data_IF_947709274159
#
_entry.id   IF_947709274159
#
_cell.length_a   1.000
_cell.length_b   1.000
_cell.length_c   1.000
_cell.angle_alpha   90.00
_cell.angle_beta   90.00
_cell.angle_gamma   90.00
#
_symmetry.space_group_name_H-M   'P 1'
#
loop_
_entity.id
_entity.type
_entity.pdbx_description
1 polymer ?
#
# COMPACT_ATOMS: atom_id res chain seq x y z
N UNK A 1 -16.85 -2.69 3.38
CA UNK A 1 -15.67 -1.63 4.06
C UNK A 1 -14.28 -2.40 2.91
N UNK A 2 -14.19 -3.42 2.30
CA UNK A 2 -13.11 -3.78 0.92
C UNK A 2 -13.36 -2.79 0.27
N UNK A 3 -14.89 -2.44 -0.36
CA UNK A 3 -14.99 -1.63 -1.95
C UNK A 3 -14.57 -0.12 -0.96
N UNK A 4 -15.34 0.25 -0.28
CA UNK A 4 -14.65 1.71 0.13
C UNK A 4 -13.76 2.03 0.66
N UNK A 5 -12.75 1.45 1.13
CA UNK A 5 -11.41 1.33 0.96
C UNK A 5 -10.60 1.23 -0.16
N UNK A 6 -10.96 0.76 -1.46
CA UNK A 6 -10.28 0.26 -2.63
C UNK A 6 -10.82 1.39 -3.26
N UNK A 7 -11.94 1.68 -3.13
CA UNK A 7 -12.77 3.00 -3.82
C UNK A 7 -11.78 3.93 -3.55
N UNK A 8 -11.66 4.65 -2.38
CA UNK A 8 -11.18 5.89 -1.55
C UNK A 8 -9.51 5.46 -1.48
N UNK A 9 -9.10 4.88 -1.89
CA UNK A 9 -7.14 4.82 -1.61
C UNK A 9 -6.67 4.08 -2.88
N UNK A 10 -7.07 3.27 -3.64
CA UNK A 10 -6.49 2.85 -4.60
C UNK A 10 -6.55 3.06 -5.84
N UNK A 11 -5.62 3.93 -6.84
CA UNK A 11 -5.64 4.37 -8.17
C UNK A 11 -6.04 3.05 -8.81
N UNK A 12 -5.99 1.96 -8.52
CA UNK A 12 -6.37 0.71 -9.79
C UNK A 12 -7.25 0.23 -9.47
N UNK A 13 -8.35 0.76 -8.84
CA UNK A 13 -9.71 0.32 -8.55
C UNK A 13 -10.48 0.20 -9.63
N UNK A 14 -11.12 -1.01 -9.85
CA UNK A 14 -12.45 -1.07 -11.09
C UNK A 14 -13.53 -1.83 -9.99
N UNK A 15 -14.59 -0.88 -10.53
CA UNK A 15 -15.38 -1.78 -9.50
C UNK A 15 -16.39 -2.67 -9.90
N UNK A 16 -16.00 -3.44 -11.62
CA UNK A 16 -16.93 -4.13 -12.26
C UNK A 16 -15.57 -5.43 -12.56
N UNK A 17 -14.61 -5.93 -11.95
CA UNK A 17 -13.49 -6.87 -12.20
C UNK A 17 -13.75 -7.77 -10.94
N UNK A 18 -13.67 -8.65 -11.49
CA UNK A 18 -13.41 -9.92 -10.39
C UNK A 18 -12.08 -9.94 -10.09
N UNK A 19 -11.25 -9.12 -9.77
CA UNK A 19 -9.69 -9.14 -9.06
C UNK A 19 -9.66 -10.84 -8.38
N UNK A 20 -8.69 -11.57 -9.51
CA UNK A 20 -8.63 -12.63 -8.86
C UNK A 20 -7.73 -13.17 -7.91
N UNK A 21 -6.83 -11.90 -7.78
CA UNK A 21 -5.98 -11.47 -6.63
C UNK A 21 -6.11 -10.43 -5.53
N UNK A 22 -5.68 -10.77 -4.43
CA UNK A 22 -5.89 -9.22 -3.23
C UNK A 22 -5.11 -8.72 -3.28
N UNK A 23 -5.12 -7.18 -2.57
CA UNK A 23 -3.71 -6.27 -2.18
C UNK A 23 -3.67 -6.82 -1.12
N UNK A 24 -1.83 -7.24 -0.63
CA UNK A 24 -1.29 -7.65 -0.05
C UNK A 24 -1.79 -6.63 1.27
N UNK A 25 -1.65 -5.07 1.08
CA UNK A 25 -1.88 -4.19 2.30
C UNK A 25 -3.23 -4.29 2.52
N UNK A 26 -4.61 -4.60 1.86
CA UNK A 26 -5.77 -5.22 2.32
C UNK A 26 -5.65 -6.16 3.22
N UNK A 27 -5.25 -6.87 2.57
CA UNK A 27 -5.10 -8.45 3.72
C UNK A 27 -4.27 -8.24 4.97
N UNK A 28 -3.56 -7.18 5.03
CA UNK A 28 -2.86 -6.96 6.23
C UNK A 28 -3.57 -6.13 7.17
N UNK A 29 -4.21 -5.18 6.88
CA UNK A 29 -5.33 -4.05 7.66
C UNK A 29 -6.24 -5.38 7.87
N UNK A 30 -7.02 -6.14 7.09
CA UNK A 30 -7.63 -7.41 8.00
C UNK A 30 -7.62 -8.13 8.77
N UNK A 31 -6.23 -8.87 8.97
CA UNK A 31 -5.84 -9.18 9.00
C UNK A 31 -5.22 -8.39 11.25
N UNK A 32 -5.62 -7.29 10.72
CA UNK A 32 -4.92 -6.49 12.30
C UNK A 32 -6.23 -6.08 12.59
N UNK A 33 -7.33 -5.54 11.87
CA UNK A 33 -8.64 -5.51 12.41
C UNK A 33 -8.86 -7.02 13.24
N UNK A 34 -8.94 -7.89 12.75
CA UNK A 34 -9.66 -9.59 12.99
C UNK A 34 -8.76 -9.71 14.59
N UNK A 35 -7.64 -8.74 14.76
CA UNK A 35 -6.37 -9.74 15.84
C UNK A 35 -6.87 -8.20 16.82
N UNK A 36 -7.97 -7.28 16.71
CA UNK A 36 -8.44 -6.58 17.15
C UNK A 36 -8.31 -5.29 17.59
N UNK A 37 -7.34 -4.58 16.60
CA UNK A 37 -6.89 -3.65 16.20
C UNK A 37 -7.58 -2.59 15.66
N UNK A 38 -8.35 -1.18 16.19
CA UNK A 38 -9.43 -0.75 15.74
C UNK A 38 -8.82 0.85 14.63
N UNK A 39 -8.74 -0.22 13.27
CA UNK A 39 -8.29 0.63 12.47
C UNK A 39 -9.62 1.71 12.09
N UNK A 40 -9.09 3.14 11.94
CA UNK A 40 -10.45 4.03 11.39
C UNK A 40 -9.26 4.30 9.80
N UNK A 41 -10.06 4.21 8.76
CA UNK A 41 -9.95 4.96 7.64
C UNK A 41 -9.84 6.27 7.37
N UNK A 42 -9.16 6.91 7.60
CA UNK A 42 -8.89 8.64 7.55
C UNK A 42 -8.18 9.27 6.17
N UNK A 43 -8.47 9.61 5.39
CA UNK A 43 -7.56 10.22 4.24
C UNK A 43 -6.91 11.50 4.84
N UNK A 44 -5.71 11.57 4.63
CA UNK A 44 -4.56 12.89 5.20
C UNK A 44 -3.83 13.12 4.07
N UNK A 45 -4.27 14.64 3.89
CA UNK A 45 -2.96 15.50 2.60
C UNK A 45 -1.68 15.49 2.75
N UNK A 46 -0.62 14.47 3.98
CA UNK A 46 0.14 14.70 4.73
C UNK A 46 1.26 14.31 3.34
N UNK A 47 2.40 14.91 3.21
CA UNK A 47 3.57 14.21 2.54
C UNK A 47 4.25 12.80 2.96
N UNK A 48 4.30 12.33 2.56
CA UNK A 48 4.64 10.29 3.27
C UNK A 48 6.21 10.63 3.44
N UNK A 49 6.51 10.12 4.41
CA UNK A 49 7.69 10.24 5.15
C UNK A 49 8.44 9.09 4.06
N UNK A 50 9.28 9.30 3.51
CA UNK A 50 10.60 8.66 2.53
C UNK A 50 11.07 7.17 2.94
N UNK A 51 11.34 7.53 4.12
CA UNK A 51 12.30 6.62 5.23
C UNK A 51 10.84 5.66 5.84
N UNK A 52 10.11 5.89 5.73
CA UNK A 52 8.87 5.10 6.07
C UNK A 52 8.58 4.29 5.15
N UNK A 53 8.08 4.56 3.82
CA UNK A 53 8.11 4.02 2.48
C UNK A 53 8.85 3.01 2.50
N UNK A 54 9.79 3.42 2.38
CA UNK A 54 11.41 2.35 2.38
C UNK A 54 11.06 0.88 3.26
N UNK A 55 10.96 1.41 4.61
CA UNK A 55 10.57 0.28 5.51
C UNK A 55 9.42 -0.58 5.09
N UNK A 56 8.54 -0.28 4.94
CA UNK A 56 7.14 -0.62 4.03
C UNK A 56 7.59 -1.57 3.18
N UNK A 57 7.79 -0.99 2.02
CA UNK A 57 8.86 -1.63 1.10
C UNK A 57 9.38 -3.00 1.55
N UNK A 58 10.40 -2.73 2.50
CA UNK A 58 11.37 -4.13 2.32
C UNK A 58 10.17 -4.99 3.18
N UNK A 59 9.59 -4.68 3.66
CA UNK A 59 8.84 -5.84 4.97
C UNK A 59 7.30 -5.97 4.10
N UNK A 60 6.51 -5.52 3.71
CA UNK A 60 5.39 -5.68 2.98
C UNK A 60 5.86 -6.18 1.53
N UNK A 61 6.17 -4.69 0.16
CA UNK A 61 5.83 -5.41 -0.81
C UNK A 61 6.84 -6.69 -1.44
N UNK A 62 7.98 -7.01 -0.43
CA UNK A 62 8.13 -8.24 -1.14
C UNK A 62 8.16 -9.30 -1.06
N UNK A 63 6.87 -9.50 0.06
CA UNK A 63 5.87 -10.70 -0.28
C UNK A 63 4.45 -10.27 -1.00
N UNK A 64 4.55 -9.53 -1.81
CA UNK A 64 2.85 -9.03 -2.52
C UNK A 64 3.19 -10.01 -4.19
N UNK A 65 2.47 -10.57 -4.82
CA UNK A 65 2.21 -11.47 -5.84
C UNK A 65 2.84 -10.67 -7.14
N UNK A 66 2.77 -9.42 -6.89
CA UNK A 66 2.69 -7.97 -7.93
C UNK A 66 4.31 -7.85 -7.70
N UNK A 67 5.29 -8.57 -7.10
CA UNK A 67 6.33 -7.06 -6.57
C UNK A 67 7.64 -7.07 -7.70
N UNK A 68 7.89 -8.25 -8.29
CA UNK A 68 9.66 -7.44 -8.94
C UNK A 68 9.39 -7.52 -10.67
N UNK A 69 8.15 -7.99 -10.94
CA UNK A 69 7.65 -7.67 -12.25
C UNK A 69 6.66 -7.09 -12.74
N UNK A 70 5.86 -7.31 -11.70
CA UNK A 70 4.03 -6.97 -11.87
C UNK A 70 3.47 -5.43 -10.72
N UNK A 71 4.77 -4.71 -10.79
CA UNK A 71 4.48 -3.56 -9.74
C UNK A 71 5.07 -2.23 -10.31
N UNK A 72 4.48 -1.84 -11.15
CA UNK A 72 4.60 -0.36 -12.24
C UNK A 72 5.51 0.93 -10.67
N UNK A 73 4.94 0.59 -9.72
CA UNK A 73 5.48 1.52 -8.47
C UNK A 73 6.95 1.28 -8.24
N UNK A 74 7.14 -0.24 -8.21
CA UNK A 74 8.26 -0.94 -7.24
C UNK A 74 9.55 -0.64 -8.77
N UNK A 75 9.04 -0.82 -9.96
CA UNK A 75 9.81 -0.94 -11.07
C UNK A 75 10.07 0.70 -11.31
N UNK A 76 8.98 1.71 -10.85
CA UNK A 76 9.99 2.91 -11.70
C UNK A 76 10.75 3.56 -10.24
N UNK A 77 10.68 2.94 -9.05
CA UNK A 77 12.19 3.08 -8.12
C UNK A 77 13.76 2.95 -8.40
N UNK A 78 13.41 1.38 -9.01
CA UNK A 78 14.70 0.96 -9.70
C UNK A 78 15.16 1.22 -10.39
N UNK A 79 14.74 1.92 -11.93
CA UNK A 79 14.81 2.93 -12.46
C UNK A 79 14.48 4.65 -12.86
N UNK A 80 15.16 5.05 -11.97
CA UNK A 80 15.48 6.68 -11.93
C UNK A 80 15.60 7.33 -13.37
N UNK A 81 15.89 6.48 -14.16
CA UNK A 81 16.25 6.90 -15.37
C UNK A 81 14.89 6.66 -16.80
N UNK A 82 14.68 8.52 -16.69
CA UNK A 82 13.61 9.34 -17.60
C UNK A 82 11.87 9.29 -16.71
N UNK A 83 11.91 10.39 -16.87
CA UNK A 83 11.55 10.92 -17.75
C UNK A 83 11.25 13.04 -17.93
N UNK A 84 12.50 12.57 -19.34
CA UNK A 84 12.69 13.66 -20.09
C UNK A 84 11.60 14.20 -20.70
N UNK A 85 10.60 13.82 -20.46
CA UNK A 85 9.01 13.60 -20.84
C UNK A 85 7.43 13.97 -19.79
N UNK A 86 8.14 14.48 -18.96
CA UNK A 86 6.63 14.96 -18.13
C UNK A 86 5.90 14.06 -17.87
N UNK A 87 5.82 12.39 -17.71
CA UNK A 87 5.10 11.67 -17.17
C UNK A 87 4.79 11.29 -15.86
N UNK A 88 4.19 11.65 -14.83
CA UNK A 88 3.44 10.90 -13.41
C UNK A 88 4.55 9.69 -13.25
N UNK A 89 5.46 9.60 -12.47
CA UNK A 89 5.60 8.44 -11.36
C UNK A 89 4.21 7.55 -11.07
N UNK A 90 4.22 6.22 -11.61
CA UNK A 90 3.17 5.64 -10.83
C UNK A 90 2.63 5.44 -9.42
N UNK A 91 1.54 6.03 -8.95
CA UNK A 91 1.42 5.65 -7.56
C UNK A 91 1.06 4.61 -6.64
N UNK A 92 1.76 4.32 -5.53
CA UNK A 92 1.55 3.30 -5.09
C UNK A 92 0.14 2.80 -4.86
N UNK A 93 -0.08 1.42 -4.32
CA UNK A 93 -1.20 0.51 -4.43
C UNK A 93 -2.10 0.88 -2.89
N UNK A 94 -3.00 1.02 -2.92
CA UNK A 94 -4.06 1.47 -1.87
C UNK A 94 -3.78 1.07 -0.63
N UNK A 95 -3.50 -0.46 -0.48
CA UNK A 95 -2.95 -0.92 0.69
C UNK A 95 -1.59 -0.34 0.93
N UNK A 96 -0.61 0.15 0.12
CA UNK A 96 0.46 0.73 0.28
C UNK A 96 0.30 2.07 1.33
N UNK A 97 -0.36 2.85 0.49
CA UNK A 97 -0.88 3.90 1.00
C UNK A 97 -1.63 4.07 2.55
N UNK A 98 -2.80 3.22 2.49
CA UNK A 98 -3.56 2.79 3.76
C UNK A 98 -2.28 2.53 5.15
N UNK A 99 -1.25 1.50 5.11
CA UNK A 99 -0.61 1.15 5.75
C UNK A 99 0.40 2.39 5.84
N UNK A 100 0.75 3.11 5.10
CA UNK A 100 1.70 4.43 5.67
C UNK A 100 1.08 5.01 6.05
N UNK A 101 -0.18 5.03 6.45
CA UNK A 101 -0.90 6.36 7.10
C UNK A 101 -1.13 5.69 8.35
N UNK A 102 -1.45 4.26 8.61
CA UNK A 102 -1.56 3.91 9.45
C UNK A 102 -0.38 3.95 10.59
N UNK A 103 1.11 3.58 10.01
CA UNK A 103 2.62 3.46 10.64
C UNK A 103 2.70 4.82 11.24
N UNK A 104 2.40 5.92 10.72
CA UNK A 104 2.87 7.49 10.76
C UNK A 104 1.85 8.00 12.03
N UNK A 105 0.92 7.48 11.94
CA UNK A 105 -0.45 7.74 12.66
C UNK A 105 -0.21 6.76 14.32
N UNK A 106 1.30 6.04 14.46
CA UNK A 106 1.21 4.85 15.09
C UNK A 106 0.34 4.30 15.96
N UNK A 107 -0.96 4.05 14.88
CA UNK A 107 -1.87 3.52 15.04
C UNK A 107 -1.35 1.96 15.00
N UNK A 108 -0.31 1.32 13.95
CA UNK A 108 0.28 -0.08 13.85
C UNK A 108 1.63 0.68 13.64
N UNK A 109 2.52 -0.67 14.27
CA UNK A 109 3.85 -0.51 13.93
C UNK A 109 4.67 -1.62 12.46
N UNK A 110 5.74 -1.25 12.10
CA UNK A 110 6.40 -2.03 10.91
C UNK A 110 6.14 -3.82 11.85
N UNK A 111 6.70 -4.27 13.00
CA UNK A 111 6.28 -5.07 13.45
C UNK A 111 4.66 -6.39 13.15
N UNK A 112 4.10 -5.00 13.65
CA UNK A 112 2.66 -5.40 13.79
C UNK A 112 2.14 -6.08 12.35
N UNK A 113 3.00 -5.46 11.33
CA UNK A 113 2.59 -5.70 9.95
C UNK A 113 3.60 -6.75 9.67
N UNK A 114 4.82 -6.89 9.99
CA UNK A 114 5.55 -8.49 10.06
C UNK A 114 5.36 -9.33 10.52
N UNK A 115 4.48 -9.56 11.60
CA UNK A 115 3.91 -10.86 12.79
C UNK A 115 2.31 -11.06 11.79
N UNK A 116 2.26 -10.69 11.22
CA UNK A 116 0.58 -11.01 10.31
C UNK A 116 0.69 -11.16 8.66
N UNK A 117 1.92 -11.01 8.02
CA UNK A 117 2.48 -11.85 7.11
C UNK A 117 3.00 -13.41 6.33
#
# INVERSE_FOLDING_TARGET
MRENLCRSFCAYFKPSTKEELECQGLLVVERLMKNGKAINFFVTDRAYDYSMQEMLIQNMCTVCPFYQNDCDFILSKRSPALNRQGTKRPPPCGGFIILTHLVERNIITIDDIRDIL
#
